data_IF_281925539880
#
_entry.id   IF_281925539880
#
_cell.length_a   1.000
_cell.length_b   1.000
_cell.length_c   1.000
_cell.angle_alpha   90.00
_cell.angle_beta   90.00
_cell.angle_gamma   90.00
#
_symmetry.space_group_name_H-M   'P 1'
#
loop_
_entity.id
_entity.type
_entity.pdbx_description
1 polymer ?
#
# COMPACT_ATOMS: atom_id res chain seq x y z
N UNK A 1 20.80 20.32 -49.91
CA UNK A 1 20.38 19.08 -49.89
C UNK A 1 21.55 17.90 -49.98
N UNK A 2 21.92 17.37 -48.81
CA UNK A 2 23.01 16.26 -48.20
C UNK A 2 22.28 15.50 -46.94
N UNK A 3 21.88 14.42 -47.32
CA UNK A 3 21.17 13.49 -45.93
C UNK A 3 21.19 12.47 -46.56
N UNK A 4 22.05 11.75 -47.43
CA UNK A 4 22.54 10.68 -47.77
C UNK A 4 22.76 9.47 -46.92
N UNK A 5 21.93 8.89 -45.90
CA UNK A 5 21.92 7.98 -45.04
C UNK A 5 23.39 7.05 -45.43
N UNK A 6 24.29 6.34 -44.65
CA UNK A 6 25.15 5.52 -44.81
C UNK A 6 24.70 4.64 -44.10
N UNK A 7 23.84 3.32 -45.23
CA UNK A 7 23.39 2.66 -44.73
C UNK A 7 23.95 1.36 -44.52
N UNK A 8 25.11 0.62 -43.65
CA UNK A 8 26.07 -0.70 -43.48
C UNK A 8 25.32 -1.93 -44.04
N UNK A 9 24.15 -1.68 -42.98
CA UNK A 9 23.43 -3.55 -43.40
C UNK A 9 22.01 -2.82 -42.77
N UNK A 10 20.84 -3.09 -43.67
CA UNK A 10 19.76 -3.77 -43.62
C UNK A 10 19.30 -4.52 -42.99
N UNK A 11 19.82 -5.77 -42.73
CA UNK A 11 19.31 -6.91 -41.96
C UNK A 11 19.49 -6.59 -40.62
N UNK A 12 20.65 -5.76 -40.50
CA UNK A 12 20.98 -5.39 -39.11
C UNK A 12 20.07 -4.28 -38.69
N UNK A 13 19.35 -3.38 -39.34
CA UNK A 13 17.94 -2.35 -39.08
C UNK A 13 16.92 -3.29 -38.83
N UNK A 14 16.61 -4.32 -39.69
CA UNK A 14 15.27 -5.34 -39.66
C UNK A 14 15.01 -5.90 -38.25
N UNK A 15 16.31 -6.60 -37.79
CA UNK A 15 16.70 -6.72 -36.64
C UNK A 15 16.66 -6.33 -35.91
N UNK A 16 17.60 -4.67 -35.64
CA UNK A 16 17.15 -4.40 -34.54
C UNK A 16 15.71 -3.78 -34.18
N UNK A 17 14.91 -2.95 -35.19
CA UNK A 17 13.82 -2.73 -35.23
C UNK A 17 12.52 -3.95 -34.77
N UNK A 18 13.00 -5.48 -34.70
CA UNK A 18 11.88 -6.43 -34.41
C UNK A 18 12.28 -6.25 -32.93
N UNK A 19 13.93 -6.34 -32.27
CA UNK A 19 14.13 -6.08 -31.06
C UNK A 19 13.45 -5.33 -30.67
N UNK A 20 13.66 -3.71 -30.75
CA UNK A 20 12.96 -2.62 -30.21
C UNK A 20 11.66 -2.43 -30.39
N UNK A 21 10.53 -3.31 -30.87
CA UNK A 21 9.36 -3.32 -30.42
C UNK A 21 9.53 -4.53 -29.27
N UNK A 22 9.97 -5.48 -29.48
CA UNK A 22 9.55 -6.59 -28.15
C UNK A 22 10.08 -6.25 -27.11
N UNK A 23 11.20 -5.03 -26.63
CA UNK A 23 11.43 -4.90 -25.41
C UNK A 23 10.62 -3.37 -25.21
N UNK A 24 9.84 -2.61 -26.21
CA UNK A 24 8.97 -1.55 -25.59
C UNK A 24 7.75 -2.01 -25.54
N UNK A 25 7.39 -3.52 -25.71
CA UNK A 25 5.86 -3.90 -25.74
C UNK A 25 6.14 -4.37 -23.63
N UNK A 26 7.16 -5.49 -23.71
CA UNK A 26 7.79 -6.06 -22.47
C UNK A 26 8.17 -4.83 -21.20
N UNK A 27 8.97 -3.83 -21.55
CA UNK A 27 8.95 -3.22 -20.83
C UNK A 27 7.36 -1.97 -20.34
N UNK A 28 6.98 -1.73 -21.26
CA UNK A 28 5.85 -1.29 -21.01
C UNK A 28 4.24 -1.85 -20.06
N UNK A 29 4.17 -3.32 -20.03
CA UNK A 29 3.32 -4.30 -19.18
C UNK A 29 4.28 -4.01 -18.08
N UNK A 30 5.56 -4.14 -17.67
CA UNK A 30 6.57 -4.12 -16.10
C UNK A 30 5.82 -3.19 -15.59
N UNK A 31 6.15 -2.00 -16.42
CA UNK A 31 5.77 -0.56 -15.90
C UNK A 31 4.31 -0.57 -15.33
N UNK A 32 3.61 -0.65 -16.45
CA UNK A 32 1.83 -1.02 -15.71
C UNK A 32 1.91 -1.28 -14.68
N UNK A 33 2.41 -2.70 -14.54
CA UNK A 33 2.06 -3.43 -13.56
C UNK A 33 2.57 -3.01 -12.20
N UNK A 34 3.80 -2.84 -12.20
CA UNK A 34 4.52 -2.19 -10.97
C UNK A 34 3.97 -0.94 -10.43
N UNK A 35 3.30 0.16 -11.72
CA UNK A 35 2.74 1.12 -11.31
C UNK A 35 1.17 1.05 -10.71
N UNK A 36 0.78 0.16 -11.24
CA UNK A 36 -0.50 -0.66 -10.43
C UNK A 36 -0.39 -1.08 -8.91
N UNK A 37 0.58 -1.82 -8.85
CA UNK A 37 1.12 -2.29 -7.26
C UNK A 37 1.43 -1.16 -6.57
N UNK A 38 1.78 -0.39 -7.05
CA UNK A 38 2.31 1.18 -6.34
C UNK A 38 0.90 1.71 -6.13
N UNK A 39 -0.25 1.92 -6.86
CA UNK A 39 -1.18 2.72 -6.91
C UNK A 39 -2.31 1.52 -5.36
N UNK A 40 -2.47 0.39 -6.17
CA UNK A 40 -3.05 -0.89 -4.99
C UNK A 40 -2.41 -0.11 -3.99
N UNK A 41 -1.33 -0.69 -3.28
CA UNK A 41 -0.42 -0.69 -1.99
C UNK A 41 -1.04 0.82 -1.64
N UNK A 42 -1.17 2.05 -2.16
CA UNK A 42 -1.04 2.80 -1.35
C UNK A 42 -2.48 3.33 -1.26
N UNK A 43 -3.88 2.69 -1.93
CA UNK A 43 -5.18 3.06 -1.51
C UNK A 43 -5.52 1.63 -0.43
N UNK A 44 -4.85 0.49 0.22
CA UNK A 44 -4.68 -0.17 0.54
C UNK A 44 -4.12 0.39 2.11
N UNK A 45 -3.29 0.71 2.73
CA UNK A 45 -2.52 1.70 3.22
C UNK A 45 -3.48 2.52 3.98
N UNK A 46 -4.29 3.68 2.96
CA UNK A 46 -4.36 4.81 3.12
C UNK A 46 -6.48 4.54 3.33
N UNK A 47 -6.56 3.82 2.53
CA UNK A 47 -8.83 4.14 2.94
C UNK A 47 -8.88 2.27 3.70
N UNK A 48 -8.13 1.08 3.14
CA UNK A 48 -8.69 -0.88 3.66
C UNK A 48 -8.38 -0.36 4.89
N UNK A 49 -6.72 -0.67 5.07
CA UNK A 49 -6.52 -0.80 6.48
C UNK A 49 -6.83 0.50 7.41
N UNK A 50 -6.82 1.39 7.18
CA UNK A 50 -6.74 2.69 7.77
C UNK A 50 -8.86 2.59 8.54
N UNK A 51 -9.59 2.48 7.70
CA UNK A 51 -10.69 1.96 8.12
C UNK A 51 -10.53 0.97 8.69
N UNK A 52 -10.31 -0.18 8.85
CA UNK A 52 -10.39 -1.78 9.27
C UNK A 52 -9.97 -1.54 10.82
N UNK A 53 -8.50 -0.51 11.09
CA UNK A 53 -8.11 -0.32 12.32
C UNK A 53 -8.46 0.81 13.19
N UNK A 54 -9.30 1.88 12.70
CA UNK A 54 -10.36 2.78 13.14
C UNK A 54 -11.66 2.09 13.54
N UNK A 55 -12.26 1.03 12.86
CA UNK A 55 -13.30 0.43 12.91
C UNK A 55 -12.65 -0.62 14.17
N UNK A 56 -11.94 -1.02 14.53
CA UNK A 56 -11.51 -1.89 15.31
C UNK A 56 -11.12 -1.22 16.43
N UNK A 57 -10.27 -0.07 16.73
CA UNK A 57 -10.45 0.73 17.65
C UNK A 57 -11.31 1.24 18.61
N UNK A 58 -12.85 1.55 17.63
CA UNK A 58 -13.77 1.83 18.39
C UNK A 58 -14.28 0.98 18.88
N UNK A 59 -14.43 -0.12 18.17
CA UNK A 59 -15.43 -1.76 18.64
C UNK A 59 -14.67 -1.96 19.65
N UNK A 60 -13.31 -1.68 20.08
CA UNK A 60 -12.48 -2.80 21.40
C UNK A 60 -12.54 -1.25 22.57
N UNK A 61 -12.53 -0.31 22.18
CA UNK A 61 -12.62 0.84 22.95
C UNK A 61 -14.44 0.68 23.87
N UNK A 62 -15.49 0.33 23.19
CA UNK A 62 -16.29 -0.62 24.07
C UNK A 62 -16.63 -1.19 24.24
N UNK A 63 -15.80 -1.93 24.26
CA UNK A 63 -15.36 -3.65 24.30
C UNK A 63 -15.06 -3.00 26.30
N UNK A 64 -13.70 -2.30 26.03
CA UNK A 64 -12.89 -2.00 27.53
C UNK A 64 -14.24 -1.29 28.50
N UNK A 65 -15.40 -0.58 27.38
CA UNK A 65 -16.24 0.20 28.57
C UNK A 65 -17.03 -0.65 28.96
N UNK A 66 -17.65 -1.57 28.52
CA UNK A 66 -18.58 -2.19 28.73
C UNK A 66 -17.75 -3.34 30.02
N UNK A 67 -16.37 -3.80 29.90
CA UNK A 67 -15.83 -4.52 31.03
C UNK A 67 -16.08 -3.59 32.18
N UNK A 68 -15.48 -2.93 31.78
CA UNK A 68 -15.33 -1.71 32.88
C UNK A 68 -16.53 -1.56 33.82
N UNK A 69 -17.74 -1.16 32.61
CA UNK A 69 -19.40 -1.22 33.41
C UNK A 69 -19.14 -2.61 34.45
N UNK A 70 -19.55 -4.13 34.06
CA UNK A 70 -19.26 -5.25 34.69
C UNK A 70 -18.64 -5.57 35.49
N UNK A 71 -17.44 -4.91 35.47
CA UNK A 71 -16.77 -5.29 36.73
C UNK A 71 -16.81 -4.07 37.97
N UNK A 72 -17.63 -2.93 37.55
CA UNK A 72 -17.65 -2.14 38.57
C UNK A 72 -19.61 -2.88 39.20
N UNK A 73 -20.48 -2.84 38.54
CA UNK A 73 -21.49 -3.49 38.65
C UNK A 73 -21.35 -5.12 39.63
N UNK A 74 -20.08 -5.99 39.72
CA UNK A 74 -19.91 -6.83 39.97
C UNK A 74 -19.22 -6.50 41.73
N UNK A 75 -18.55 -4.78 41.66
CA UNK A 75 -17.86 -4.88 42.63
C UNK A 75 -18.62 -3.97 43.64
N UNK A 76 -20.16 -3.36 43.16
CA UNK A 76 -21.53 -2.78 44.21
C UNK A 76 -21.95 -3.97 44.14
N UNK A 77 -22.18 -5.42 43.78
CA UNK A 77 -22.91 -6.52 43.95
C UNK A 77 -22.62 -6.75 45.74
N UNK A 78 -23.49 -6.77 46.47
CA UNK A 78 -23.08 -7.70 48.22
C UNK A 78 -22.98 -9.12 48.01
N UNK A 79 -23.16 -9.92 46.98
CA UNK A 79 -22.69 -11.48 46.72
C UNK A 79 -21.31 -11.70 46.47
N UNK A 80 -21.23 -12.69 47.34
CA UNK A 80 -19.33 -12.97 47.40
C UNK A 80 -19.23 -13.29 46.15
N UNK A 81 -19.19 -12.80 45.16
CA UNK A 81 -18.88 -13.64 43.91
C UNK A 81 -17.22 -13.14 43.36
N UNK A 82 -17.16 -14.01 43.16
CA UNK A 82 -15.40 -14.30 42.96
C UNK A 82 -14.82 -13.07 41.55
N UNK A 83 -14.74 -11.85 41.75
CA UNK A 83 -14.25 -10.75 40.61
C UNK A 83 -12.92 -10.98 39.65
N UNK A 84 -12.54 -12.21 39.85
CA UNK A 84 -11.62 -12.71 39.02
C UNK A 84 -11.62 -12.59 37.47
N UNK A 85 -12.96 -13.05 37.30
CA UNK A 85 -13.03 -13.23 35.89
C UNK A 85 -13.52 -11.64 35.52
N UNK A 86 -14.36 -10.90 35.86
CA UNK A 86 -14.48 -9.59 35.15
C UNK A 86 -12.83 -8.48 35.45
N UNK A 87 -12.11 -9.07 35.88
CA UNK A 87 -10.97 -8.36 36.10
C UNK A 87 -9.90 -8.88 34.80
N UNK A 88 -10.09 -9.76 34.90
CA UNK A 88 -9.55 -10.89 34.10
C UNK A 88 -10.44 -10.28 32.57
N UNK A 89 -11.23 -9.70 32.48
CA UNK A 89 -11.91 -9.53 31.16
C UNK A 89 -11.26 -8.28 30.96
N UNK A 90 -11.30 -7.17 31.62
CA UNK A 90 -11.09 -5.79 31.59
C UNK A 90 -9.33 -5.46 31.16
N UNK A 91 -8.32 -6.74 31.76
CA UNK A 91 -7.19 -6.25 31.39
C UNK A 91 -7.03 -7.15 29.69
N UNK A 92 -8.03 -7.88 29.39
CA UNK A 92 -7.71 -8.78 28.23
C UNK A 92 -8.42 -7.79 27.06
N UNK A 93 -9.29 -6.77 27.13
CA UNK A 93 -10.13 -5.38 26.66
C UNK A 93 -9.21 -4.44 26.58
N UNK A 94 -8.34 -4.45 27.71
CA UNK A 94 -7.51 -3.04 27.55
C UNK A 94 -6.20 -3.52 26.40
N UNK A 95 -5.42 -4.96 26.69
CA UNK A 95 -4.82 -4.84 25.66
C UNK A 95 -5.06 -5.28 24.19
N UNK A 96 -5.96 -5.45 24.58
CA UNK A 96 -6.73 -5.57 22.48
C UNK A 96 -7.11 -3.88 22.12
N UNK A 97 -7.32 -3.20 23.12
CA UNK A 97 -7.02 -2.11 22.65
C UNK A 97 -5.67 -1.30 22.48
N UNK A 98 -4.74 -1.75 23.44
CA UNK A 98 -3.63 -1.62 22.87
C UNK A 98 -2.82 -1.42 21.91
N UNK A 99 -2.76 -3.37 21.38
CA UNK A 99 -2.64 -3.60 19.86
C UNK A 99 -3.22 -2.94 18.95
N UNK A 100 -4.75 -2.29 19.16
CA UNK A 100 -4.63 -1.15 17.84
C UNK A 100 -4.68 -0.11 17.67
N UNK A 101 -4.02 0.36 18.96
CA UNK A 101 -3.81 1.85 19.20
C UNK A 101 -2.57 2.11 18.12
N UNK A 102 -1.12 0.45 18.66
CA UNK A 102 -0.43 0.16 18.32
C UNK A 102 -0.15 0.38 16.63
N UNK A 103 -1.20 -0.43 15.91
CA UNK A 103 -1.34 -1.08 14.94
C UNK A 103 -1.54 0.31 13.91
N UNK A 104 -2.61 1.64 14.80
CA UNK A 104 -2.85 2.55 13.99
C UNK A 104 -1.46 3.94 14.12
N UNK A 105 -0.82 3.84 14.91
CA UNK A 105 0.22 4.31 15.09
C UNK A 105 1.58 3.80 13.78
N UNK A 106 1.48 2.76 13.96
CA UNK A 106 2.56 1.77 12.56
C UNK A 106 1.73 2.62 11.44
N UNK A 107 0.80 2.14 11.35
CA UNK A 107 -0.21 2.51 10.11
C UNK A 107 0.09 4.19 9.40
N UNK A 108 0.37 5.32 10.20
CA UNK A 108 0.48 6.37 10.20
C UNK A 108 1.61 6.43 9.79
N UNK A 109 2.22 5.46 10.60
CA UNK A 109 3.91 6.28 9.48
C UNK A 109 4.40 5.33 8.46
N UNK A 110 3.72 4.27 8.84
CA UNK A 110 4.13 3.80 6.72
C UNK A 110 2.67 4.51 5.94
N UNK A 111 2.33 5.26 6.15
CA UNK A 111 1.53 6.32 5.14
C UNK A 111 2.54 7.83 5.09
N UNK A 112 2.94 8.15 5.86
CA UNK A 112 4.16 9.07 5.44
C UNK A 112 5.36 8.63 5.29
N UNK A 113 5.90 7.62 5.83
CA UNK A 113 6.79 7.17 4.78
C UNK A 113 6.99 6.60 3.97
N UNK A 114 5.79 5.76 3.08
CA UNK A 114 5.95 5.43 1.50
C UNK A 114 5.54 6.32 0.74
N UNK A 115 4.41 7.61 0.96
CA UNK A 115 4.35 8.32 -0.16
C UNK A 115 5.72 9.10 -0.22
N UNK A 116 6.17 9.89 0.75
CA UNK A 116 8.00 10.56 1.09
C UNK A 116 8.62 9.87 -0.21
N UNK A 117 8.81 8.41 -0.27
CA UNK A 117 9.50 7.64 -0.52
C UNK A 117 9.36 7.12 -2.01
N UNK A 118 8.05 6.50 -2.39
CA UNK A 118 7.34 6.22 -3.05
C UNK A 118 7.19 7.20 -4.54
N UNK A 119 6.56 7.92 -4.09
CA UNK A 119 6.41 9.51 -5.10
C UNK A 119 7.26 9.70 -6.17
N UNK A 120 8.74 9.51 -5.72
CA UNK A 120 10.00 10.29 -6.65
C UNK A 120 10.25 8.79 -7.21
N UNK A 121 9.86 7.59 -7.10
CA UNK A 121 10.52 6.46 -7.81
C UNK A 121 9.10 6.59 -8.90
N UNK A 122 7.67 6.51 -8.18
CA UNK A 122 6.79 6.86 -9.27
C UNK A 122 7.01 7.45 -10.41
N UNK A 123 7.07 8.81 -10.08
CA UNK A 123 7.48 9.50 -11.27
C UNK A 123 8.45 9.48 -12.15
N UNK A 124 9.68 8.69 -11.85
CA UNK A 124 10.56 8.40 -12.57
C UNK A 124 9.93 7.13 -13.70
N UNK A 125 8.87 6.36 -12.99
CA UNK A 125 8.41 4.99 -13.61
C UNK A 125 7.49 5.63 -14.41
N UNK A 126 6.70 6.77 -14.09
CA UNK A 126 6.49 7.67 -15.21
C UNK A 126 6.86 8.00 -16.50
N UNK A 127 8.17 8.96 -16.52
CA UNK A 127 8.76 9.50 -17.48
C UNK A 127 9.35 8.38 -17.98
N UNK A 128 9.53 6.81 -17.49
CA UNK A 128 10.26 6.19 -18.76
C UNK A 128 9.04 5.25 -19.29
N UNK A 129 7.75 5.41 -18.69
CA UNK A 129 6.86 4.91 -19.57
C UNK A 129 6.54 5.89 -20.75
N UNK A 130 5.82 6.96 -20.21
CA UNK A 130 5.72 7.92 -21.66
C UNK A 130 7.35 7.90 -22.46
N UNK A 131 8.38 8.08 -22.15
CA UNK A 131 9.41 7.52 -23.12
C UNK A 131 9.35 6.66 -24.09
N UNK A 132 8.83 5.61 -23.34
CA UNK A 132 8.69 3.91 -24.25
C UNK A 132 7.55 4.35 -24.73
N UNK A 133 6.49 5.24 -24.44
CA UNK A 133 5.36 5.33 -25.43
C UNK A 133 5.47 6.57 -26.48
N UNK A 134 6.26 7.23 -26.42
CA UNK A 134 5.84 8.57 -27.30
C UNK A 134 7.33 8.46 -27.96
N UNK A 135 8.38 8.11 -27.99
CA UNK A 135 9.94 8.31 -28.32
C UNK A 135 10.54 7.03 -29.43
N UNK A 136 10.31 5.65 -28.49
CA UNK A 136 10.66 4.80 -28.80
C UNK A 136 9.98 4.33 -30.38
N UNK A 137 8.21 4.91 -30.51
CA UNK A 137 7.66 4.02 -32.13
C UNK A 137 8.74 5.03 -33.16
N UNK A 138 8.59 6.46 -32.95
CA UNK A 138 9.56 7.03 -33.85
C UNK A 138 10.66 6.36 -34.23
N UNK A 139 11.48 5.66 -33.98
CA UNK A 139 12.23 4.68 -34.12
C UNK A 139 12.26 3.34 -35.26
N UNK A 140 11.30 3.25 -34.84
CA UNK A 140 10.19 1.93 -36.30
C UNK A 140 9.91 2.13 -37.24
N UNK A 141 9.61 3.67 -37.12
CA UNK A 141 9.16 4.24 -38.55
C UNK A 141 10.11 4.51 -39.53
#
# INVERSE_FOLDING_TARGET
MDSQARVGSIEALEGFRAALIRYTERARRALDDVTGEVKRTRGWLEVEQRQKWEAEFRKRSRLLEQAEQELYSARMSSLRDDKTAQQMAVNKARRLLVEAEEKLAVLKRWRQTFDAKIEVLAKQLESLHETLSRQMPKGVV
#
